data_IF_091775995108
#
_entry.id   IF_091775995108
#
_cell.length_a   1.000
_cell.length_b   1.000
_cell.length_c   1.000
_cell.angle_alpha   90.00
_cell.angle_beta   90.00
_cell.angle_gamma   90.00
#
_symmetry.space_group_name_H-M   'P 1'
#
loop_
_entity.id
_entity.type
_entity.pdbx_description
1 polymer ?
#
# COMPACT_ATOMS: atom_id res chain seq x y z
N UNK A 1 11.46 -1.47 -30.47
CA UNK A 1 11.96 0.10 -30.08
C UNK A 1 11.07 0.92 -29.43
N UNK A 2 10.70 1.40 -28.35
CA UNK A 2 9.16 2.21 -28.02
C UNK A 2 10.67 3.23 -27.45
N UNK A 3 10.24 4.48 -28.27
CA UNK A 3 10.90 5.67 -28.20
C UNK A 3 10.44 6.00 -26.60
N UNK A 4 10.95 6.12 -26.00
CA UNK A 4 10.32 6.70 -24.39
C UNK A 4 10.13 8.28 -24.38
N UNK A 5 9.12 8.59 -24.85
CA UNK A 5 9.24 10.47 -25.22
C UNK A 5 8.67 11.12 -23.53
N UNK A 6 9.49 12.11 -23.36
CA UNK A 6 9.79 13.26 -22.27
C UNK A 6 8.54 14.12 -22.37
N UNK A 7 8.06 13.90 -21.20
CA UNK A 7 8.23 13.51 -19.85
C UNK A 7 7.50 12.08 -20.14
N UNK A 8 8.23 11.28 -19.28
CA UNK A 8 7.41 9.75 -19.25
C UNK A 8 6.15 9.26 -18.44
N UNK A 9 5.56 8.82 -18.69
CA UNK A 9 4.76 8.53 -18.20
C UNK A 9 2.92 9.25 -18.91
N UNK A 10 3.02 9.72 -19.47
CA UNK A 10 2.07 10.11 -20.41
C UNK A 10 1.01 9.37 -21.51
N UNK A 11 1.76 8.08 -21.74
CA UNK A 11 1.27 6.78 -22.05
C UNK A 11 1.44 5.26 -21.28
N UNK A 12 0.14 4.75 -21.27
CA UNK A 12 0.50 3.45 -20.91
C UNK A 12 2.02 2.77 -21.07
N UNK A 13 2.33 2.74 -22.49
CA UNK A 13 3.12 1.88 -23.22
C UNK A 13 4.88 2.97 -22.31
N UNK A 14 4.90 3.46 -21.99
CA UNK A 14 6.28 4.43 -21.26
C UNK A 14 6.20 3.77 -19.87
N UNK A 15 4.80 3.81 -19.56
CA UNK A 15 4.54 3.42 -17.91
C UNK A 15 5.20 1.72 -17.60
N UNK A 16 4.93 0.75 -18.86
CA UNK A 16 5.12 -0.54 -19.08
C UNK A 16 6.29 -0.60 -19.30
N UNK A 17 7.31 0.15 -19.97
CA UNK A 17 8.88 0.16 -20.09
C UNK A 17 9.16 -0.06 -18.71
N UNK A 18 9.26 1.11 -18.19
CA UNK A 18 9.50 1.27 -16.56
C UNK A 18 9.03 0.31 -15.44
N UNK A 19 8.16 -0.22 -15.59
CA UNK A 19 7.21 -0.94 -14.67
C UNK A 19 6.88 -2.47 -15.40
N UNK A 20 8.03 -3.06 -16.19
CA UNK A 20 7.92 -4.50 -16.91
C UNK A 20 7.28 -5.95 -16.27
N UNK A 21 7.41 -5.29 -14.99
CA UNK A 21 6.43 -7.03 -14.15
C UNK A 21 5.01 -6.32 -13.99
N UNK A 22 4.52 -4.94 -14.04
CA UNK A 22 3.20 -4.60 -14.07
C UNK A 22 2.66 -5.19 -15.23
N UNK A 23 0.93 -5.74 -15.52
CA UNK A 23 1.24 -6.03 -16.70
C UNK A 23 -0.18 -5.15 -17.12
N UNK A 24 -0.78 -4.89 -18.23
CA UNK A 24 -1.62 -3.99 -18.67
C UNK A 24 -3.08 -3.56 -18.13
N UNK A 25 -3.49 -4.63 -17.64
CA UNK A 25 -5.10 -4.74 -17.03
C UNK A 25 -4.89 -4.04 -15.52
N UNK A 26 -4.01 -4.36 -14.55
CA UNK A 26 -3.26 -3.49 -13.40
C UNK A 26 -2.69 -1.89 -13.68
N UNK A 27 -1.98 -1.46 -14.49
CA UNK A 27 -1.49 -0.50 -15.23
C UNK A 27 -2.52 0.24 -15.16
N UNK A 28 -3.85 -0.36 -16.12
CA UNK A 28 -4.87 0.73 -16.48
C UNK A 28 -5.67 0.67 -15.08
N UNK A 29 -5.60 -0.07 -14.12
CA UNK A 29 -6.91 -0.09 -12.92
C UNK A 29 -6.09 0.87 -11.95
N UNK A 30 -4.38 1.20 -12.11
CA UNK A 30 -3.82 1.87 -11.23
C UNK A 30 -4.57 3.45 -11.92
N UNK A 31 -4.15 3.65 -13.20
CA UNK A 31 -4.33 4.85 -14.08
C UNK A 31 -5.74 5.51 -13.20
N UNK A 32 -7.06 4.21 -13.11
CA UNK A 32 -8.26 4.53 -13.43
C UNK A 32 -8.97 4.55 -11.93
N UNK A 33 -7.73 4.11 -10.99
CA UNK A 33 -7.91 4.31 -9.72
C UNK A 33 -9.13 3.19 -9.00
N UNK A 34 -9.08 2.74 -9.86
CA UNK A 34 -10.32 1.09 -9.61
C UNK A 34 -9.19 0.01 -8.75
N UNK A 35 -8.33 -0.06 -8.74
CA UNK A 35 -6.93 -0.90 -8.28
C UNK A 35 -7.51 -0.91 -6.66
N UNK A 36 -7.69 -2.29 -6.36
CA UNK A 36 -7.89 -2.46 -4.60
C UNK A 36 -6.85 -2.68 -3.78
N UNK A 37 -6.84 -1.91 -2.69
CA UNK A 37 -5.81 -2.30 -1.32
C UNK A 37 -5.49 -3.70 -1.43
N UNK A 38 -6.47 -4.29 -1.74
CA UNK A 38 -5.90 -6.04 -0.68
C UNK A 38 -5.30 -6.62 -2.22
N UNK A 39 -5.14 -5.81 -3.59
CA UNK A 39 -3.80 -6.46 -4.74
C UNK A 39 -2.93 -5.65 -5.16
N UNK A 40 -2.49 -4.92 -4.13
CA UNK A 40 -1.87 -3.73 -4.43
C UNK A 40 -0.05 -4.65 -4.48
N UNK A 41 -0.04 -5.64 -3.22
CA UNK A 41 0.66 -6.57 -3.23
C UNK A 41 1.19 -7.53 -4.70
N UNK A 42 0.31 -7.22 -5.67
CA UNK A 42 0.96 -7.98 -7.08
C UNK A 42 1.80 -6.91 -7.63
N UNK A 43 1.98 -5.77 -7.27
CA UNK A 43 3.11 -4.79 -7.55
C UNK A 43 4.34 -5.14 -7.20
N UNK A 44 4.55 -6.01 -5.92
CA UNK A 44 5.86 -6.75 -5.49
C UNK A 44 7.07 -7.13 -6.22
N UNK A 45 7.47 -6.78 -6.76
CA UNK A 45 8.47 -7.14 -7.67
C UNK A 45 9.34 -8.36 -6.60
N UNK A 46 9.73 -8.53 -5.72
CA UNK A 46 10.05 -9.36 -4.71
C UNK A 46 9.98 -10.97 -5.22
N UNK A 47 8.61 -10.83 -4.92
CA UNK A 47 7.41 -11.77 -5.04
C UNK A 47 7.46 -12.66 -6.57
N UNK A 48 7.34 -12.00 -7.49
CA UNK A 48 7.87 -12.27 -8.54
C UNK A 48 9.16 -12.76 -9.01
N UNK A 49 10.16 -12.53 -8.38
CA UNK A 49 11.47 -12.83 -8.03
C UNK A 49 11.84 -14.17 -7.25
N UNK A 50 11.16 -14.41 -6.17
CA UNK A 50 10.62 -15.60 -5.20
C UNK A 50 9.39 -16.55 -5.74
N UNK A 51 8.50 -16.05 -6.99
CA UNK A 51 7.45 -17.19 -7.47
C UNK A 51 8.59 -17.90 -8.69
N UNK A 52 9.37 -17.28 -9.18
CA UNK A 52 10.10 -17.93 -9.70
C UNK A 52 11.52 -19.11 -9.48
N UNK A 53 11.44 -18.74 -8.23
CA UNK A 53 12.20 -19.76 -7.32
C UNK A 53 11.33 -20.76 -6.69
N UNK A 54 9.75 -20.65 -6.18
CA UNK A 54 8.73 -21.63 -6.32
C UNK A 54 8.19 -22.32 -6.90
N UNK A 55 8.70 -22.44 -8.41
CA UNK A 55 8.03 -23.47 -9.08
C UNK A 55 8.57 -24.96 -8.70
N UNK A 56 8.73 -24.94 -7.29
CA UNK A 56 8.83 -26.69 -6.80
C UNK A 56 7.90 -26.11 -5.21
N UNK A 57 6.73 -26.88 -5.47
CA UNK A 57 6.10 -27.40 -4.19
C UNK A 57 4.42 -26.43 -4.75
N UNK A 58 3.18 -27.61 -4.80
CA UNK A 58 2.16 -26.94 -4.97
C UNK A 58 1.44 -27.73 -3.62
N UNK A 59 1.03 -26.98 -2.53
CA UNK A 59 -0.08 -27.25 -2.34
C UNK A 59 -0.70 -26.08 -0.84
N UNK A 60 -2.13 -25.77 -1.18
CA UNK A 60 -3.06 -25.82 -0.01
C UNK A 60 -4.46 -24.85 -0.29
N UNK A 61 -5.46 -25.82 -0.54
CA UNK A 61 -6.53 -25.58 -0.63
C UNK A 61 -7.26 -25.23 0.96
N UNK A 62 -7.85 -24.34 0.37
CA UNK A 62 -9.42 -24.02 1.05
C UNK A 62 -9.86 -23.15 2.60
N UNK A 63 -10.51 -22.28 3.05
CA UNK A 63 -11.50 -22.26 4.16
C UNK A 63 -12.56 -20.87 3.96
N UNK A 64 -13.25 -20.82 4.47
CA UNK A 64 -14.12 -20.06 4.67
C UNK A 64 -14.27 -18.87 5.61
N UNK A 65 -15.04 -17.85 4.85
CA UNK A 65 -15.90 -16.77 5.89
C UNK A 65 -15.68 -16.20 7.55
N UNK A 66 -15.36 -14.92 7.46
CA UNK A 66 -15.70 -14.19 8.76
C UNK A 66 -15.81 -13.02 8.41
N UNK A 67 -16.56 -11.72 9.24
CA UNK A 67 -16.63 -10.56 8.65
C UNK A 67 -15.37 -9.88 9.59
N UNK A 68 -14.05 -10.38 9.33
CA UNK A 68 -13.10 -9.61 9.94
C UNK A 68 -12.31 -9.16 8.32
N UNK A 69 -11.05 -9.21 8.25
CA UNK A 69 -9.99 -8.35 7.08
C UNK A 69 -9.62 -10.02 6.56
N UNK A 70 -10.31 -10.42 5.07
CA UNK A 70 -9.97 -11.20 4.47
C UNK A 70 -9.07 -11.92 4.83
N UNK A 71 -8.86 -13.37 5.35
CA UNK A 71 -7.67 -14.16 5.84
C UNK A 71 -6.55 -13.34 4.92
N UNK A 72 -6.74 -13.92 3.53
CA UNK A 72 -5.96 -13.71 2.27
C UNK A 72 -5.01 -12.21 2.57
N UNK A 73 -5.70 -10.84 3.32
CA UNK A 73 -4.89 -9.98 3.21
C UNK A 73 -3.87 -9.97 4.33
N UNK A 74 -4.24 -10.97 5.23
CA UNK A 74 -3.19 -10.93 6.77
C UNK A 74 -2.23 -11.74 5.91
N UNK A 75 -2.21 -12.73 5.36
CA UNK A 75 -1.09 -13.34 4.85
C UNK A 75 -0.29 -12.94 3.77
N UNK A 76 -0.78 -12.13 2.73
CA UNK A 76 -0.58 -11.54 1.77
C UNK A 76 0.62 -9.61 2.26
N UNK A 77 -0.27 -9.03 3.28
CA UNK A 77 0.58 -8.33 3.56
C UNK A 77 0.98 -8.89 5.38
N UNK A 78 2.12 -10.22 5.63
CA UNK A 78 2.27 -9.98 6.89
C UNK A 78 3.48 -9.20 7.22
N UNK A 79 3.53 -8.06 6.94
CA UNK A 79 4.79 -7.19 7.59
C UNK A 79 4.25 -5.72 7.07
N UNK A 80 5.22 -5.34 7.77
CA UNK A 80 5.05 -3.70 7.25
C UNK A 80 5.70 -3.79 5.61
N UNK A 81 7.05 -3.99 5.50
CA UNK A 81 7.79 -4.26 4.10
C UNK A 81 7.29 -4.57 2.93
N UNK A 82 6.03 -6.01 3.51
CA UNK A 82 5.47 -6.44 2.44
C UNK A 82 4.13 -5.67 2.07
N UNK A 83 3.81 -4.52 2.80
CA UNK A 83 2.93 -3.93 2.30
C UNK A 83 3.53 -2.33 1.67
N UNK A 84 4.81 -1.94 2.46
CA UNK A 84 5.64 -0.52 1.82
C UNK A 84 6.33 -1.10 0.37
N UNK A 85 7.14 -1.98 -0.19
CA UNK A 85 7.48 -1.86 -1.09
C UNK A 85 6.69 -1.75 -2.13
N UNK A 86 5.69 -2.93 -2.30
CA UNK A 86 4.33 -2.67 -3.64
C UNK A 86 3.67 -1.48 -3.51
N UNK A 87 3.07 -1.02 -2.59
CA UNK A 87 2.68 0.71 -2.18
C UNK A 87 3.68 1.76 -3.09
N UNK A 88 5.14 1.45 -2.10
CA UNK A 88 6.01 2.57 -3.37
C UNK A 88 6.01 2.60 -4.70
N UNK A 89 5.78 1.24 -5.34
CA UNK A 89 5.71 1.12 -6.74
C UNK A 89 4.41 1.82 -7.14
N UNK A 90 3.22 1.50 -6.65
CA UNK A 90 2.39 2.02 -7.02
C UNK A 90 2.33 3.51 -6.64
N UNK A 91 2.65 3.99 -5.85
CA UNK A 91 3.26 5.91 -5.80
C UNK A 91 4.35 6.25 -6.88
N UNK A 92 5.21 5.54 -7.48
CA UNK A 92 5.87 5.94 -8.16
C UNK A 92 4.80 5.94 -9.51
N UNK A 93 4.32 5.31 -10.33
CA UNK A 93 3.53 5.40 -11.45
C UNK A 93 2.59 6.19 -11.38
N UNK A 94 1.60 6.01 -10.32
CA UNK A 94 1.20 7.45 -10.18
C UNK A 94 1.94 8.57 -10.05
N UNK A 95 2.76 8.92 -9.65
CA UNK A 95 4.13 10.34 -9.72
C UNK A 95 3.96 10.66 -10.86
N UNK A 96 4.69 9.50 -11.54
CA UNK A 96 5.06 9.37 -13.49
C UNK A 96 4.25 9.92 -13.77
N UNK A 97 2.64 9.14 -14.28
CA UNK A 97 1.59 9.84 -14.89
C UNK A 97 1.08 10.81 -14.50
N UNK A 98 1.02 10.75 -13.10
CA UNK A 98 0.21 12.78 -12.65
C UNK A 98 1.06 13.45 -13.16
N UNK A 99 2.11 13.60 -12.60
CA UNK A 99 3.13 15.15 -13.34
C UNK A 99 3.20 15.12 -14.49
N UNK A 100 3.28 14.07 -15.73
CA UNK A 100 3.06 13.89 -17.04
C UNK A 100 2.04 14.48 -17.43
N UNK A 101 0.78 14.22 -16.36
CA UNK A 101 -0.83 14.68 -16.85
C UNK A 101 -1.06 15.97 -15.68
N UNK A 102 -0.35 16.55 -15.59
CA UNK A 102 -0.36 18.05 -15.04
C UNK A 102 -0.54 18.47 -13.37
N UNK A 103 -0.69 17.15 -12.63
CA UNK A 103 -0.98 17.44 -11.58
C UNK A 103 0.63 18.07 -10.43
N UNK A 104 0.32 18.59 -9.56
CA UNK A 104 1.31 19.41 -9.02
C UNK A 104 2.70 18.31 -8.60
N UNK A 105 4.12 18.90 -8.49
CA UNK A 105 4.94 18.93 -8.50
C UNK A 105 5.00 18.20 -6.59
N UNK A 106 4.17 18.66 -5.66
CA UNK A 106 4.03 18.35 -4.61
C UNK A 106 3.55 16.81 -4.63
N UNK A 107 2.68 16.25 -5.59
CA UNK A 107 2.64 14.65 -5.48
C UNK A 107 3.02 14.00 -4.75
N UNK A 108 4.51 13.52 -5.37
CA UNK A 108 5.27 12.65 -4.50
C UNK A 108 5.59 12.97 -2.91
N UNK A 109 5.49 13.97 -2.33
CA UNK A 109 5.32 14.97 -0.81
C UNK A 109 4.10 14.27 -0.45
N UNK A 110 3.01 14.32 -0.79
CA UNK A 110 2.16 13.45 -0.19
C UNK A 110 1.97 11.96 -0.33
N UNK A 111 2.61 11.14 -1.00
CA UNK A 111 2.52 9.74 -0.69
C UNK A 111 3.87 9.69 0.17
N UNK A 112 4.95 10.42 0.12
CA UNK A 112 5.89 10.08 1.37
C UNK A 112 5.11 10.62 2.39
N UNK A 113 4.57 11.39 2.41
CA UNK A 113 4.34 11.74 4.25
C UNK A 113 2.97 10.30 4.38
N UNK A 114 2.30 10.00 3.84
CA UNK A 114 1.31 8.54 4.09
C UNK A 114 2.41 7.53 4.51
N UNK A 115 3.55 7.21 3.66
CA UNK A 115 4.68 6.09 4.02
C UNK A 115 5.19 6.22 5.08
N UNK A 116 5.48 7.29 5.77
CA UNK A 116 5.90 8.14 7.13
C UNK A 116 4.74 7.88 8.26
N UNK A 117 3.29 8.05 7.92
CA UNK A 117 2.15 7.86 8.66
C UNK A 117 2.20 6.09 8.63
N UNK A 118 2.46 5.23 7.92
CA UNK A 118 2.15 3.78 8.01
C UNK A 118 3.08 3.03 9.10
N UNK A 119 4.72 4.16 8.61
CA UNK A 119 5.39 3.61 10.03
C UNK A 119 5.47 3.96 10.87
N UNK A 120 5.10 5.25 11.42
CA UNK A 120 4.19 5.74 12.83
C UNK A 120 3.70 4.91 13.57
N UNK A 121 2.74 4.54 12.80
CA UNK A 121 1.41 3.80 13.30
C UNK A 121 1.58 2.16 13.62
N UNK A 122 2.54 1.90 12.49
CA UNK A 122 3.09 0.12 13.33
C UNK A 122 3.69 0.43 14.55
N UNK A 123 4.58 1.09 15.11
CA UNK A 123 5.26 1.21 16.08
C UNK A 123 4.17 1.06 17.07
N UNK A 124 3.08 1.70 17.15
CA UNK A 124 1.81 2.29 17.89
C UNK A 124 0.73 1.14 18.50
N UNK A 125 0.37 0.39 17.05
CA UNK A 125 -1.26 -0.10 17.04
C UNK A 125 -0.48 -1.48 16.11
N UNK A 126 -1.58 -2.23 16.43
CA UNK A 126 -1.39 -4.00 16.57
C UNK A 126 -1.39 -3.87 14.83
N UNK A 127 -0.66 -4.71 14.07
CA UNK A 127 -0.55 -4.97 12.69
C UNK A 127 -1.86 -5.41 12.01
N UNK A 128 -2.64 -5.83 12.16
CA UNK A 128 -3.79 -6.24 11.19
C UNK A 128 -4.85 -5.03 11.65
N UNK A 129 -5.08 -4.16 12.64
CA UNK A 129 -5.37 -2.88 13.11
C UNK A 129 -5.04 -1.96 11.57
N UNK A 130 -3.17 -2.22 12.05
CA UNK A 130 -2.87 -0.83 10.29
C UNK A 130 -2.99 -1.38 9.67
N UNK A 131 -3.44 -2.98 9.00
CA UNK A 131 -3.72 -3.09 7.68
C UNK A 131 -5.21 -2.91 7.43
N UNK A 132 -6.11 -2.71 8.45
CA UNK A 132 -7.34 -2.38 8.40
C UNK A 132 -7.56 -0.91 7.58
N UNK A 133 -6.67 0.29 8.54
CA UNK A 133 -6.52 1.55 8.58
C UNK A 133 -6.36 1.35 6.82
N UNK A 134 -5.38 1.08 6.74
CA UNK A 134 -4.56 0.97 5.31
C UNK A 134 -5.50 0.80 4.29
N UNK A 135 -6.12 0.00 4.55
CA UNK A 135 -6.85 -0.27 3.14
C UNK A 135 -8.65 0.23 3.35
N UNK A 136 -9.13 0.42 4.06
CA UNK A 136 -9.99 1.50 4.25
C UNK A 136 -9.75 3.01 3.55
N UNK A 137 -8.54 3.66 4.13
CA UNK A 137 -7.81 4.82 3.52
C UNK A 137 -7.83 4.82 2.39
N UNK A 138 -7.13 3.49 1.49
CA UNK A 138 -6.65 3.59 0.36
C UNK A 138 -7.89 3.75 -0.97
N UNK A 139 -9.17 3.08 -0.24
CA UNK A 139 -10.42 2.74 -0.62
C UNK A 139 -11.15 4.62 -0.97
N UNK A 140 -11.01 5.13 0.20
CA UNK A 140 -10.95 6.46 0.07
C UNK A 140 -10.45 7.44 -0.79
N UNK A 141 -8.94 7.32 -0.63
CA UNK A 141 -8.50 8.00 -1.89
C UNK A 141 -8.50 7.53 -3.00
N UNK A 142 -8.82 6.60 -3.31
CA UNK A 142 -9.04 6.36 -4.87
C UNK A 142 -9.82 6.91 -5.22
N UNK A 143 -11.10 6.87 -4.16
CA UNK A 143 -12.67 8.22 -4.51
C UNK A 143 -11.96 9.24 -4.94
N UNK A 144 -11.22 9.64 -4.36
CA UNK A 144 -10.51 11.29 -4.31
C UNK A 144 -9.81 11.39 -5.60
N UNK A 145 -9.04 10.76 -5.75
CA UNK A 145 -7.70 10.46 -7.03
C UNK A 145 -8.77 10.45 -8.30
N UNK A 146 -9.74 9.93 -8.09
CA UNK A 146 -10.50 9.96 -9.63
C UNK A 146 -11.64 11.39 -9.91
N UNK A 147 -11.14 11.87 -8.89
CA UNK A 147 -11.76 13.78 -9.31
C UNK A 147 -10.82 14.56 -9.47
N UNK A 148 -9.65 14.05 -9.22
CA UNK A 148 -8.26 14.76 -9.33
C UNK A 148 -7.44 14.81 -8.20
N UNK A 149 -7.91 14.79 -7.09
CA UNK A 149 -7.35 15.07 -5.47
C UNK A 149 -6.61 14.33 -4.94
N UNK A 150 -5.63 14.28 -5.33
CA UNK A 150 -4.39 13.33 -4.49
C UNK A 150 -3.88 14.26 -3.07
N UNK A 151 -4.16 15.39 -2.40
CA UNK A 151 -4.30 15.51 -1.03
C UNK A 151 -4.36 14.75 -0.20
N UNK A 152 -5.23 14.43 -0.09
CA UNK A 152 -5.91 13.67 0.78
C UNK A 152 -4.48 12.16 1.40
N UNK A 153 -4.03 12.00 0.46
CA UNK A 153 -2.85 10.94 0.47
C UNK A 153 -1.70 11.69 1.52
N UNK A 154 -1.56 12.89 1.69
CA UNK A 154 -1.32 13.95 2.56
C UNK A 154 -1.47 14.03 3.88
N UNK A 155 -2.58 13.59 4.33
CA UNK A 155 -3.68 14.30 5.57
C UNK A 155 -4.21 12.76 6.40
N UNK A 156 -3.27 12.88 7.19
CA UNK A 156 -4.35 11.83 8.24
C UNK A 156 -5.51 11.53 8.50
N UNK A 157 -6.59 10.25 8.35
CA UNK A 157 -7.83 10.88 8.08
C UNK A 157 -7.90 10.02 9.67
N UNK A 158 -8.50 11.17 10.59
CA UNK A 158 -9.16 11.15 12.14
C UNK A 158 -10.22 10.10 12.24
N UNK A 159 -11.31 10.10 11.51
CA UNK A 159 -12.06 9.26 11.21
C UNK A 159 -11.81 7.69 11.49
N UNK A 160 -11.12 6.88 10.49
CA UNK A 160 -10.33 5.81 10.51
C UNK A 160 -9.33 5.67 11.72
N UNK A 161 -8.47 6.60 11.62
CA UNK A 161 -7.95 6.36 12.60
C UNK A 161 -8.79 5.73 14.69
N UNK A 162 -9.13 6.71 14.34
CA UNK A 162 -10.51 6.37 15.91
C UNK A 162 -11.43 5.21 15.62
N UNK A 163 -11.83 4.35 14.13
CA UNK A 163 -12.59 3.03 14.01
C UNK A 163 -11.71 2.12 13.79
N UNK A 164 -10.73 2.24 13.37
CA UNK A 164 -9.29 1.04 13.18
C UNK A 164 -8.14 0.79 13.97
N UNK A 165 -7.78 2.02 14.43
CA UNK A 165 -6.50 2.21 15.21
C UNK A 165 -6.62 2.05 16.84
N UNK A 166 -7.36 2.96 17.01
CA UNK A 166 -7.74 3.80 18.80
C UNK A 166 -7.97 2.16 19.69
N UNK A 167 -8.46 1.29 19.20
CA UNK A 167 -8.96 0.03 19.98
C UNK A 167 -7.98 -0.62 20.02
N UNK A 168 -6.75 -0.63 19.26
CA UNK A 168 -5.87 -1.87 19.13
C UNK A 168 -4.76 -1.18 19.23
N UNK A 169 -4.40 -0.12 20.62
CA UNK A 169 -3.16 0.27 20.84
C UNK A 169 -2.03 -0.88 21.30
N UNK A 170 -0.82 -0.93 20.82
CA UNK A 170 0.07 -1.65 21.91
C UNK A 170 0.25 -1.06 23.30
N UNK A 171 -0.31 -1.86 23.77
CA UNK A 171 0.17 -1.69 25.61
C UNK A 171 1.50 -1.83 25.83
N UNK A 172 1.93 -0.30 26.07
CA UNK A 172 2.82 -0.25 27.14
C UNK A 172 3.45 -0.84 28.26
N UNK A 173 4.48 -2.02 27.69
CA UNK A 173 5.06 -2.95 28.91
C UNK A 173 5.32 -1.72 30.01
N UNK A 174 4.79 -1.28 30.57
CA UNK A 174 5.47 -0.85 32.16
C UNK A 174 6.43 -1.67 32.71
N UNK A 175 7.86 -1.17 32.69
CA UNK A 175 8.62 -2.30 33.56
C UNK A 175 8.36 -2.14 35.05
N UNK A 176 8.06 -2.97 35.03
CA UNK A 176 7.65 -3.50 37.21
C UNK A 176 8.98 -3.60 37.49
N UNK A 177 9.32 -2.34 38.34
CA UNK A 177 10.41 -2.13 39.28
C UNK A 177 10.00 -2.87 40.15
N UNK A 178 10.23 -4.23 40.67
CA UNK A 178 10.68 -4.88 41.61
C UNK A 178 11.54 -4.52 42.16
N UNK A 179 10.90 -3.71 43.35
CA UNK A 179 11.88 -3.22 44.26
C UNK A 179 12.65 -4.19 45.08
N UNK A 180 13.67 -4.59 45.24
CA UNK A 180 14.59 -5.11 46.47
C UNK A 180 14.89 -4.44 47.67
N UNK A 181 13.57 -5.11 48.60
CA UNK A 181 14.06 -4.46 50.00
C UNK A 181 14.93 -5.26 50.61
N UNK A 182 15.77 -4.35 51.00
CA UNK A 182 16.79 -4.47 51.89
C UNK A 182 16.38 -5.04 53.35
#
# INVERSE_FOLDING_TARGET
MSRSTYPPGQDSGDLLYLFPHVDDTMMSSILNHTLQGVDIYKLDSRRILESQWDMVDPSLEDSSLSLRLPPVAIELYHSLDALLVPLNAYFSILTLHGLASGQPTMLPYYFFRYSSHLVKITMQYEWPAVLSYHLAFHTRRCKDMRVGDYAGWGRVDVDLMEQFLVPHQKSAKVPRKTGWMK
#
